data_IF_509625920123
#
_entry.id   IF_509625920123
#
_cell.length_a   1.000
_cell.length_b   1.000
_cell.length_c   1.000
_cell.angle_alpha   90.00
_cell.angle_beta   90.00
_cell.angle_gamma   90.00
#
_symmetry.space_group_name_H-M   'P 1'
#
loop_
_entity.id
_entity.type
_entity.pdbx_description
1 polymer ?
#
# COMPACT_ATOMS: atom_id res chain seq x y z
N UNK A 1 -28.76 -18.74 7.81
CA UNK A 1 -28.34 -17.97 6.83
C UNK A 1 -26.73 -17.53 6.70
N UNK A 2 -26.03 -17.58 5.76
CA UNK A 2 -24.62 -17.39 5.47
C UNK A 2 -24.65 -15.91 6.27
N UNK A 3 -23.79 -15.88 7.39
CA UNK A 3 -23.18 -14.58 7.66
C UNK A 3 -21.42 -14.43 7.35
N UNK A 4 -21.26 -13.78 6.03
CA UNK A 4 -20.06 -13.28 5.46
C UNK A 4 -19.21 -12.64 6.34
N UNK A 5 -17.96 -12.98 6.64
CA UNK A 5 -17.33 -11.88 7.10
C UNK A 5 -15.71 -12.33 6.94
N UNK A 6 -15.58 -10.94 5.90
CA UNK A 6 -13.64 -11.02 6.07
C UNK A 6 -13.22 -9.78 6.68
N UNK A 7 -11.86 -10.23 6.42
CA UNK A 7 -11.00 -9.35 6.73
C UNK A 7 -10.27 -8.77 5.47
N UNK A 8 -9.87 -7.33 6.01
CA UNK A 8 -9.98 -6.43 4.18
C UNK A 8 -8.36 -5.53 4.92
N UNK A 9 -7.22 -5.99 4.13
CA UNK A 9 -5.92 -5.15 4.10
C UNK A 9 -6.00 -4.71 2.96
N UNK A 10 -4.93 -3.41 3.03
CA UNK A 10 -4.02 -2.95 2.10
C UNK A 10 -2.92 -2.57 2.23
N UNK A 11 -1.59 -2.17 1.41
CA UNK A 11 -0.60 -1.10 1.92
C UNK A 11 0.24 -2.17 3.06
N UNK A 12 0.74 -3.37 2.66
CA UNK A 12 1.04 -4.16 3.43
C UNK A 12 2.91 -3.40 3.22
N UNK A 13 3.12 -3.39 2.42
CA UNK A 13 4.28 -2.59 1.81
C UNK A 13 5.77 -3.36 2.50
N UNK A 14 5.51 -4.73 2.19
CA UNK A 14 6.51 -6.32 2.70
C UNK A 14 6.78 -6.02 4.66
N UNK A 15 5.94 -5.15 4.96
CA UNK A 15 6.14 -5.12 6.46
C UNK A 15 5.84 -6.40 7.05
N UNK A 16 6.53 -7.27 7.29
CA UNK A 16 6.09 -8.73 8.06
C UNK A 16 5.56 -8.56 9.67
N UNK A 17 6.38 -7.90 10.41
CA UNK A 17 5.61 -7.80 11.45
C UNK A 17 4.27 -7.35 11.55
N UNK A 18 3.59 -6.39 11.18
CA UNK A 18 2.71 -5.50 11.05
C UNK A 18 1.79 -6.89 10.75
N UNK A 19 2.19 -7.27 9.03
CA UNK A 19 1.23 -8.45 9.00
C UNK A 19 0.93 -9.63 10.56
N UNK A 20 1.86 -9.65 10.34
CA UNK A 20 2.07 -10.96 11.65
C UNK A 20 0.85 -10.60 12.52
N UNK A 21 1.02 -9.03 12.98
CA UNK A 21 0.02 -8.83 14.11
C UNK A 21 -1.12 -8.99 13.45
N UNK A 22 -2.13 -8.44 12.41
CA UNK A 22 -3.05 -8.77 12.11
C UNK A 22 -3.25 -9.49 11.88
N UNK A 23 -2.80 -10.72 11.18
CA UNK A 23 -2.84 -11.55 11.06
C UNK A 23 -3.27 -12.86 12.39
N UNK A 24 -2.45 -12.93 13.47
CA UNK A 24 -3.18 -13.43 14.76
C UNK A 24 -4.32 -12.29 15.58
N UNK A 25 -4.20 -11.11 14.93
CA UNK A 25 -5.70 -10.75 15.74
C UNK A 25 -6.72 -11.30 14.88
N UNK A 26 -6.90 -11.47 14.03
CA UNK A 26 -8.21 -12.39 12.91
C UNK A 26 -7.69 -13.97 13.53
N UNK A 27 -6.90 -14.32 13.52
CA UNK A 27 -7.28 -15.81 14.06
C UNK A 27 -7.98 -16.36 15.28
N UNK A 28 -8.32 -14.62 16.00
CA UNK A 28 -9.44 -15.13 17.24
C UNK A 28 -10.48 -14.62 16.80
N UNK A 29 -10.65 -14.23 15.94
CA UNK A 29 -11.82 -13.65 15.38
C UNK A 29 -12.49 -14.59 14.21
N UNK A 30 -13.10 -15.29 13.86
CA UNK A 30 -12.97 -15.90 12.46
C UNK A 30 -13.36 -15.08 11.41
N UNK A 31 -12.75 -14.98 10.09
CA UNK A 31 -13.23 -14.38 9.00
C UNK A 31 -13.25 -15.91 7.84
N UNK A 32 -14.33 -15.67 7.37
CA UNK A 32 -14.54 -16.34 6.01
C UNK A 32 -13.82 -16.27 5.09
N UNK A 33 -12.43 -15.15 4.79
CA UNK A 33 -11.13 -15.21 3.80
C UNK A 33 -10.87 -13.75 4.00
N UNK A 34 -9.40 -13.71 3.42
CA UNK A 34 -8.94 -12.19 3.61
C UNK A 34 -9.12 -11.28 2.03
N UNK A 35 -9.25 -10.81 2.19
CA UNK A 35 -9.81 -9.68 0.96
C UNK A 35 -8.67 -8.54 1.10
N UNK A 36 -7.67 -8.02 -0.26
CA UNK A 36 -6.48 -7.53 -0.14
C UNK A 36 -6.22 -6.49 -1.26
N UNK A 37 -6.54 -4.90 -1.06
CA UNK A 37 -6.38 -4.03 -1.86
C UNK A 37 -4.80 -3.54 -2.20
N UNK A 38 -3.99 -4.44 -2.79
CA UNK A 38 -2.62 -4.22 -2.92
C UNK A 38 -1.80 -4.22 -2.31
N UNK A 39 -0.43 -3.82 -2.76
CA UNK A 39 0.64 -3.08 -2.18
C UNK A 39 1.32 -4.19 -1.39
N UNK A 40 1.36 -5.40 -1.47
CA UNK A 40 1.83 -6.73 -0.94
C UNK A 40 3.71 -6.50 -0.32
N UNK A 41 3.99 -6.02 -1.63
CA UNK A 41 5.61 -5.78 -1.88
C UNK A 41 6.01 -4.42 -1.65
N UNK A 42 6.96 -3.85 -2.07
CA UNK A 42 7.23 -2.27 -1.33
C UNK A 42 7.97 -1.89 -0.15
N UNK A 43 9.02 -2.49 0.47
CA UNK A 43 9.57 -2.71 1.71
C UNK A 43 10.55 -3.64 1.51
N UNK A 44 11.01 -3.80 3.39
CA UNK A 44 11.94 -4.86 3.59
C UNK A 44 12.10 -6.65 2.68
N UNK A 45 10.95 -6.54 3.03
CA UNK A 45 10.26 -8.37 3.07
C UNK A 45 9.22 -8.94 2.14
N UNK A 46 9.08 -8.38 1.08
CA UNK A 46 8.09 -8.69 -0.05
C UNK A 46 7.72 -10.47 -0.05
N UNK A 47 8.55 -11.25 0.03
CA UNK A 47 8.58 -12.47 -0.32
C UNK A 47 7.90 -13.11 1.10
N UNK A 48 8.62 -12.84 2.80
CA UNK A 48 7.95 -12.87 3.89
C UNK A 48 6.44 -12.50 3.98
N UNK A 49 6.30 -11.46 3.52
CA UNK A 49 4.76 -10.90 3.02
C UNK A 49 3.89 -12.50 2.31
N UNK A 50 4.28 -12.86 1.31
CA UNK A 50 3.72 -14.03 0.37
C UNK A 50 3.45 -15.26 0.73
N UNK A 51 4.32 -15.11 1.74
CA UNK A 51 4.56 -16.54 2.17
C UNK A 51 3.44 -16.51 2.91
N UNK A 52 3.47 -15.73 3.83
CA UNK A 52 2.78 -15.98 5.41
C UNK A 52 1.17 -15.45 4.63
N UNK A 53 0.90 -15.34 3.70
CA UNK A 53 -0.79 -15.04 3.23
C UNK A 53 -0.69 -16.56 2.57
N UNK A 54 -0.06 -16.90 1.86
CA UNK A 54 -0.04 -18.96 1.41
C UNK A 54 -0.65 -19.62 2.34
N UNK A 55 -0.96 -19.36 3.43
CA UNK A 55 -1.94 -20.09 4.45
C UNK A 55 -3.06 -19.79 4.80
N UNK A 56 -3.36 -18.52 4.21
CA UNK A 56 -4.63 -17.80 4.47
C UNK A 56 -5.08 -18.22 3.04
N UNK A 57 -7.07 -17.99 2.95
CA UNK A 57 -8.10 -17.72 1.42
C UNK A 57 -7.91 -16.52 1.50
N UNK A 58 -6.62 -15.86 0.80
CA UNK A 58 -6.50 -14.51 0.59
C UNK A 58 -6.36 -14.46 -0.91
N UNK A 59 -7.26 -13.55 -1.49
CA UNK A 59 -7.69 -13.02 -2.39
C UNK A 59 -7.28 -11.62 -2.54
N UNK A 60 -5.73 -11.09 -3.50
CA UNK A 60 -5.39 -9.81 -3.58
C UNK A 60 -5.42 -9.19 -5.59
N UNK A 61 -6.06 -7.99 -5.26
CA UNK A 61 -5.78 -7.18 -6.53
C UNK A 61 -3.48 -6.89 -6.45
N UNK A 62 -3.48 -6.60 -7.99
CA UNK A 62 -2.24 -5.55 -8.36
C UNK A 62 -2.36 -4.15 -7.54
N UNK A 63 -1.12 -3.88 -6.55
CA UNK A 63 -0.74 -2.78 -6.06
C UNK A 63 0.00 -1.71 -6.98
N UNK A 64 0.40 -0.43 -6.95
CA UNK A 64 1.22 0.02 -7.66
C UNK A 64 2.93 -0.36 -7.33
N UNK A 65 2.91 -1.01 -6.03
CA UNK A 65 4.60 -1.66 -5.98
C UNK A 65 4.32 -2.81 -6.73
N UNK A 66 3.43 -3.21 -6.31
CA UNK A 66 3.66 -4.75 -7.67
C UNK A 66 3.98 -4.66 -9.40
N UNK A 67 2.78 -3.53 -9.68
CA UNK A 67 3.39 -3.17 -11.12
C UNK A 67 4.65 -1.93 -11.38
N UNK A 68 5.16 -1.93 -9.96
CA UNK A 68 6.44 -1.05 -10.47
C UNK A 68 7.48 -2.19 -10.69
N UNK A 69 7.69 -3.32 -9.57
CA UNK A 69 8.18 -4.55 -9.76
C UNK A 69 8.05 -5.32 -11.05
N UNK A 70 6.78 -5.33 -11.43
CA UNK A 70 6.78 -5.87 -12.71
C UNK A 70 7.34 -5.47 -13.87
N UNK A 71 7.51 -3.97 -13.99
CA UNK A 71 8.16 -2.89 -15.06
C UNK A 71 9.22 -3.38 -15.15
N UNK A 72 10.07 -3.25 -14.23
CA UNK A 72 11.58 -3.57 -14.14
C UNK A 72 11.37 -5.02 -14.56
N UNK A 73 10.78 -6.44 -14.17
CA UNK A 73 11.16 -7.49 -14.56
C UNK A 73 11.00 -7.96 -16.03
N UNK A 74 9.89 -6.96 -16.94
CA UNK A 74 9.26 -6.98 -17.90
C UNK A 74 10.34 -6.39 -18.73
N UNK A 75 11.33 -5.60 -18.58
CA UNK A 75 12.26 -4.11 -19.16
C UNK A 75 11.55 -2.92 -19.25
N UNK A 76 10.29 -2.32 -18.89
CA UNK A 76 9.33 -1.73 -19.20
C UNK A 76 9.55 -0.08 -18.27
N UNK A 77 10.98 0.38 -18.17
CA UNK A 77 11.34 1.40 -17.08
C UNK A 77 12.45 1.95 -17.87
N UNK A 78 11.96 3.36 -17.63
CA UNK A 78 12.79 4.48 -17.90
C UNK A 78 14.36 4.08 -17.84
N UNK A 79 15.57 4.62 -18.52
CA UNK A 79 16.64 4.49 -18.00
C UNK A 79 17.04 4.80 -16.51
N UNK A 80 16.99 6.46 -16.67
CA UNK A 80 16.49 7.01 -15.58
C UNK A 80 16.18 5.63 -14.05
N UNK A 81 14.84 5.20 -14.31
CA UNK A 81 14.76 4.31 -13.20
C UNK A 81 15.78 3.25 -12.99
N UNK A 82 16.53 3.02 -14.33
CA UNK A 82 17.42 1.86 -13.47
C UNK A 82 18.97 2.34 -13.34
N UNK A 83 19.38 3.71 -13.75
CA UNK A 83 20.56 4.51 -13.02
C UNK A 83 20.45 5.14 -11.51
N UNK A 84 19.25 6.38 -11.78
CA UNK A 84 19.43 7.29 -10.74
C UNK A 84 19.18 6.35 -9.23
N UNK A 85 19.68 7.74 -7.88
CA UNK A 85 19.37 7.10 -7.33
C UNK A 85 17.92 7.19 -6.51
N UNK A 86 17.23 8.34 -7.06
CA UNK A 86 15.85 8.30 -6.23
C UNK A 86 15.17 6.83 -6.54
N UNK A 87 15.55 6.07 -7.44
CA UNK A 87 14.80 5.00 -8.04
C UNK A 87 15.36 3.12 -7.74
N UNK A 88 16.88 3.74 -6.32
CA UNK A 88 17.23 2.60 -5.50
C UNK A 88 16.01 1.90 -4.78
N UNK A 89 15.40 2.28 -4.69
CA UNK A 89 14.15 1.83 -3.61
C UNK A 89 13.88 1.02 -4.30
N UNK A 90 12.95 1.28 -5.55
CA UNK A 90 11.96 0.23 -6.03
C UNK A 90 13.04 -0.93 -7.21
N UNK A 91 14.20 -0.34 -7.52
CA UNK A 91 15.27 -1.35 -7.94
C UNK A 91 15.13 -2.31 -6.69
N UNK A 92 15.92 -1.93 -5.73
CA UNK A 92 16.13 -2.85 -4.73
C UNK A 92 15.05 -4.07 -4.18
N UNK A 93 14.01 -3.44 -4.24
CA UNK A 93 12.57 -4.13 -4.21
C UNK A 93 12.27 -5.31 -5.12
N UNK A 94 12.67 -4.64 -6.49
CA UNK A 94 12.87 -5.27 -7.55
C UNK A 94 14.04 -6.79 -7.85
N UNK A 95 15.42 -6.13 -7.59
CA UNK A 95 16.42 -7.58 -7.30
C UNK A 95 15.93 -7.91 -5.97
N UNK A 96 15.57 -7.83 -4.75
CA UNK A 96 15.22 -8.81 -3.72
C UNK A 96 13.80 -9.81 -3.81
N UNK A 97 12.97 -9.57 -4.71
CA UNK A 97 11.67 -10.20 -5.15
C UNK A 97 12.44 -11.82 -5.88
N UNK A 98 11.93 -12.83 -5.16
CA UNK A 98 12.27 -13.87 -4.89
C UNK A 98 11.25 -14.47 -6.39
N UNK A 99 11.81 -15.49 -6.80
CA UNK A 99 11.09 -15.55 -8.21
C UNK A 99 9.48 -16.81 -8.18
N UNK A 100 9.22 -17.30 -6.54
CA UNK A 100 7.89 -17.38 -6.22
C UNK A 100 7.21 -16.25 -5.90
N UNK A 101 7.70 -15.10 -5.29
CA UNK A 101 7.12 -14.14 -5.26
C UNK A 101 6.63 -13.41 -6.24
N UNK A 102 7.42 -13.16 -7.45
CA UNK A 102 7.29 -12.80 -8.93
C UNK A 102 6.49 -13.30 -9.74
N UNK A 103 6.35 -14.91 -9.41
CA UNK A 103 5.43 -15.81 -9.92
C UNK A 103 4.24 -15.09 -9.38
N UNK A 104 3.82 -15.20 -8.19
CA UNK A 104 2.88 -14.90 -7.53
C UNK A 104 1.89 -13.29 -8.17
N UNK A 105 2.76 -12.21 -8.41
CA UNK A 105 2.44 -10.68 -8.91
C UNK A 105 1.95 -11.03 -10.45
N UNK A 106 2.75 -11.82 -11.11
CA UNK A 106 2.24 -12.25 -12.54
C UNK A 106 0.67 -12.41 -12.58
N UNK A 107 0.53 -13.32 -11.46
CA UNK A 107 -1.19 -13.75 -11.55
C UNK A 107 -2.32 -12.83 -10.99
N UNK A 108 -1.50 -11.51 -10.36
CA UNK A 108 -2.62 -10.89 -10.41
C UNK A 108 -3.65 -10.36 -11.27
N UNK A 109 -4.89 -9.38 -10.71
CA UNK A 109 -5.29 -8.78 -11.72
C UNK A 109 -5.75 -7.46 -10.89
N UNK A 110 -5.49 -6.13 -12.03
CA UNK A 110 -5.92 -5.03 -11.47
C UNK A 110 -7.09 -4.69 -10.65
N UNK A 111 -7.95 -5.35 -10.89
CA UNK A 111 -9.42 -5.43 -10.06
C UNK A 111 -9.98 -7.14 -10.04
N UNK A 112 -10.70 -6.81 -8.64
CA UNK A 112 -11.47 -8.13 -8.59
C UNK A 112 -12.99 -7.90 -8.13
N UNK A 113 -14.21 -8.80 -8.83
CA UNK A 113 -15.24 -8.51 -8.15
C UNK A 113 -15.89 -10.01 -7.51
N UNK A 114 -15.96 -9.61 -6.32
CA UNK A 114 -16.41 -10.88 -5.20
C UNK A 114 -17.73 -10.70 -5.00
N UNK A 115 -18.51 -11.96 -5.88
CA UNK A 115 -20.12 -12.04 -5.69
C UNK A 115 -20.11 -13.50 -4.46
N UNK A 116 -21.03 -13.17 -3.85
CA UNK A 116 -21.07 -14.07 -2.54
C UNK A 116 -22.77 -14.71 -2.79
N UNK A 117 -23.30 -15.60 -3.19
CA UNK A 117 -24.71 -16.26 -3.45
C UNK A 117 -25.50 -14.92 -2.03
N UNK A 118 -26.23 -14.73 -2.40
CA UNK A 118 -27.19 -13.80 -1.60
C UNK A 118 -27.28 -12.46 -1.05
N UNK A 119 -25.91 -12.27 -1.53
CA UNK A 119 -25.37 -10.95 -0.90
C UNK A 119 -24.93 -10.10 -2.34
N UNK A 120 -25.21 -8.48 -2.20
CA UNK A 120 -24.68 -7.74 -3.29
C UNK A 120 -22.73 -7.83 -3.06
N UNK A 121 -22.62 -7.43 -4.26
CA UNK A 121 -20.97 -7.82 -4.94
C UNK A 121 -20.18 -6.69 -4.32
N UNK A 122 -18.78 -6.57 -4.72
CA UNK A 122 -17.42 -6.35 -3.76
C UNK A 122 -16.45 -6.03 -5.13
N UNK A 123 -16.58 -4.52 -4.79
CA UNK A 123 -15.59 -4.22 -6.08
C UNK A 123 -14.14 -4.60 -5.48
N UNK A 124 -12.44 -5.19 -5.49
CA UNK A 124 -11.41 -4.61 -5.01
C UNK A 124 -10.66 -4.15 -5.89
N UNK A 125 -9.74 -2.65 -5.69
CA UNK A 125 -9.00 -2.20 -6.68
C UNK A 125 -8.29 -1.61 -5.37
N UNK A 126 -6.50 -1.43 -6.30
CA UNK A 126 -5.71 -0.40 -5.20
C UNK A 126 -5.70 0.84 -5.05
N UNK A 127 -5.93 1.74 -6.00
CA UNK A 127 -6.36 3.08 -6.45
C UNK A 127 -7.97 3.42 -6.66
N UNK A 128 -7.92 3.49 -8.14
CA UNK A 128 -9.67 3.37 -8.57
C UNK A 128 -9.69 2.23 -9.73
N UNK A 129 -11.15 2.14 -10.48
CA UNK A 129 -11.06 1.52 -11.31
C UNK A 129 -10.65 1.81 -12.39
N UNK A 130 -9.71 3.01 -12.69
CA UNK A 130 -9.26 3.73 -13.66
C UNK A 130 -7.18 3.22 -13.66
N UNK A 131 -7.14 3.75 -12.49
CA UNK A 131 -5.65 3.26 -12.06
C UNK A 131 -5.26 3.01 -10.61
N UNK A 132 -4.83 2.09 -10.48
CA UNK A 132 -3.65 2.08 -9.02
C UNK A 132 -3.52 3.28 -8.38
N UNK A 133 -2.80 4.13 -8.64
CA UNK A 133 -2.13 5.56 -8.80
C UNK A 133 -2.88 6.53 -8.51
N UNK A 134 -4.01 6.32 -8.90
CA UNK A 134 -5.18 7.39 -8.71
C UNK A 134 -5.74 7.64 -6.84
N UNK A 135 -5.12 8.97 -6.38
CA UNK A 135 -5.58 9.49 -5.35
C UNK A 135 -7.11 9.64 -5.75
N UNK A 136 -7.69 9.24 -4.38
CA UNK A 136 -9.05 9.28 -4.02
C UNK A 136 -8.57 9.69 -2.30
N UNK A 137 -9.61 10.60 -1.92
CA UNK A 137 -10.05 10.63 -0.32
C UNK A 137 -11.44 11.70 -0.64
N UNK A 138 -12.01 11.00 0.66
CA UNK A 138 -13.37 11.49 0.42
C UNK A 138 -13.85 12.81 1.05
N UNK A 139 -12.59 13.54 1.30
CA UNK A 139 -12.65 15.20 1.99
C UNK A 139 -12.04 15.80 0.65
N UNK A 140 -11.11 15.51 -0.37
CA UNK A 140 -10.98 16.22 -1.35
C UNK A 140 -11.72 15.84 -3.07
N UNK A 141 -11.45 14.51 -3.10
CA UNK A 141 -12.67 13.96 -4.20
C UNK A 141 -13.76 13.27 -4.29
N UNK A 142 -15.14 13.86 -3.46
CA UNK A 142 -16.03 13.64 -2.90
C UNK A 142 -16.58 13.47 -4.47
N UNK A 143 -16.62 14.12 -5.33
CA UNK A 143 -17.50 13.91 -6.95
C UNK A 143 -16.98 12.84 -7.61
N UNK A 144 -15.57 13.02 -7.46
CA UNK A 144 -15.04 11.52 -8.38
C UNK A 144 -15.07 10.10 -7.71
N UNK A 145 -15.62 9.90 -6.47
CA UNK A 145 -15.73 8.95 -6.08
C UNK A 145 -17.24 8.67 -5.66
N UNK A 146 -18.65 9.27 -5.90
CA UNK A 146 -19.19 9.41 -6.31
C UNK A 146 -19.87 8.92 -7.95
N UNK A 147 -18.54 9.13 -9.14
CA UNK A 147 -18.93 8.96 -10.41
C UNK A 147 -18.67 7.36 -10.40
N UNK A 148 -17.45 7.21 -9.53
CA UNK A 148 -17.15 5.53 -9.50
C UNK A 148 -17.92 4.70 -9.33
N UNK A 149 -18.79 4.74 -8.02
CA UNK A 149 -19.54 4.32 -7.55
C UNK A 149 -21.19 4.32 -8.24
N UNK A 150 -21.35 5.05 -9.37
CA UNK A 150 -22.58 5.18 -10.25
C UNK A 150 -22.05 4.13 -10.96
N UNK A 151 -20.88 4.32 -11.90
CA UNK A 151 -20.79 3.54 -12.68
C UNK A 151 -20.44 2.05 -12.76
N UNK A 152 -20.00 1.70 -11.10
CA UNK A 152 -19.40 0.68 -10.71
C UNK A 152 -20.87 -0.22 -11.23
N UNK A 153 -20.95 -1.78 -11.52
CA UNK A 153 -21.69 -2.75 -11.02
C UNK A 153 -21.13 -3.00 -9.67
N UNK A 154 -22.31 -3.40 -8.74
CA UNK A 154 -21.92 -3.78 -6.84
C UNK A 154 -22.59 -2.68 -6.31
N UNK A 155 -22.13 -2.86 -4.87
CA UNK A 155 -22.57 -1.93 -3.89
C UNK A 155 -21.07 -1.68 -2.93
N UNK A 156 -20.20 -1.65 -3.36
CA UNK A 156 -19.39 -1.45 -2.38
C UNK A 156 -17.79 -1.45 -3.00
N UNK A 157 -17.12 -0.86 -3.09
CA UNK A 157 -15.92 -0.23 -3.77
C UNK A 157 -15.02 -0.32 -2.49
N UNK A 158 -14.18 -1.12 -2.61
CA UNK A 158 -12.55 -1.09 -1.45
C UNK A 158 -11.48 -1.00 -2.44
N UNK A 159 -10.78 0.07 -1.79
CA UNK A 159 -9.81 1.01 -2.07
C UNK A 159 -8.58 0.74 -0.88
N UNK A 160 -7.23 1.34 -1.69
CA UNK A 160 -6.01 1.26 -0.92
C UNK A 160 -5.07 2.32 -1.22
N UNK A 161 -3.64 2.16 -1.00
CA UNK A 161 -3.07 3.20 -1.71
C UNK A 161 -2.88 4.47 -1.12
N UNK A 162 -3.68 5.00 -0.22
CA UNK A 162 -4.16 6.22 0.22
C UNK A 162 -3.42 6.30 1.57
N UNK A 163 -3.42 4.86 2.47
CA UNK A 163 -2.76 4.49 3.86
C UNK A 163 -3.84 5.33 4.77
N UNK A 164 -4.73 5.88 4.41
CA UNK A 164 -6.06 6.56 5.71
C UNK A 164 -7.58 5.89 5.14
N UNK A 165 -7.34 5.67 6.88
CA UNK A 165 -9.09 4.72 6.82
C UNK A 165 -10.31 5.91 6.25
N UNK A 166 -11.38 5.39 5.76
CA UNK A 166 -12.36 6.33 5.45
C UNK A 166 -13.12 5.51 4.83
N UNK A 167 -14.90 6.07 5.04
CA UNK A 167 -15.95 5.36 4.59
C UNK A 167 -16.56 6.56 4.03
N UNK A 168 -16.92 6.19 3.20
CA UNK A 168 -17.89 7.01 1.58
C UNK A 168 -19.14 6.68 1.25
N UNK A 169 -20.12 7.14 1.59
CA UNK A 169 -21.51 6.31 1.38
C UNK A 169 -22.46 7.24 -0.02
N UNK A 170 -22.93 6.73 -1.00
CA UNK A 170 -23.24 7.41 -2.63
C UNK A 170 -24.50 6.59 -3.03
N UNK A 171 -25.90 7.26 -3.09
CA UNK A 171 -26.64 6.18 -3.71
C UNK A 171 -26.95 5.01 -3.09
N UNK A 172 -26.83 4.58 -2.14
CA UNK A 172 -26.84 3.23 -1.36
C UNK A 172 -25.89 2.46 -1.53
N UNK A 173 -24.59 2.90 -2.56
CA UNK A 173 -23.32 2.24 -2.38
C UNK A 173 -22.63 2.97 -1.53
N UNK A 174 -21.18 2.08 -1.16
CA UNK A 174 -20.45 3.04 -0.49
C UNK A 174 -19.26 2.05 -0.19
N UNK A 175 -17.83 2.88 -0.42
CA UNK A 175 -16.91 3.05 -1.06
C UNK A 175 -15.90 2.82 0.42
N UNK A 176 -14.64 2.11 0.93
CA UNK A 176 -14.15 2.77 1.79
C UNK A 176 -12.69 2.13 1.65
N UNK A 177 -11.70 2.35 2.36
CA UNK A 177 -10.48 2.21 2.53
C UNK A 177 -10.35 1.81 3.63
N UNK A 178 -9.65 0.32 3.78
CA UNK A 178 -9.34 -0.14 5.57
C UNK A 178 -7.90 0.29 5.99
N UNK A 179 -7.71 1.55 5.48
CA UNK A 179 -5.97 2.16 6.15
C UNK A 179 -4.86 1.19 5.41
N UNK A 180 -3.45 1.46 5.93
CA UNK A 180 -2.47 0.36 6.02
C UNK A 180 -2.08 -0.19 6.69
N UNK A 181 -1.91 -1.34 6.30
CA UNK A 181 -0.92 -2.66 7.37
C UNK A 181 0.55 -2.07 7.55
N UNK A 182 1.41 -1.68 6.68
CA UNK A 182 2.11 -1.69 6.99
C UNK A 182 3.32 -0.20 6.59
N UNK A 183 2.31 1.04 6.48
CA UNK A 183 3.06 2.38 6.72
C UNK A 183 1.42 3.45 6.26
N UNK A 184 0.75 3.08 7.54
CA UNK A 184 -0.06 4.29 8.16
C UNK A 184 0.29 5.92 7.69
N UNK A 185 -0.65 6.65 7.38
CA UNK A 185 -0.45 8.10 7.17
C UNK A 185 -1.29 8.84 8.04
N UNK A 186 -2.18 8.79 9.14
CA UNK A 186 -3.12 9.34 9.79
C UNK A 186 -2.45 9.50 11.59
N UNK A 187 -0.98 9.52 11.31
CA UNK A 187 -0.22 10.24 13.18
C UNK A 187 -0.88 8.75 14.17
N UNK A 188 -1.23 7.25 13.70
CA UNK A 188 -1.45 6.19 14.48
C UNK A 188 -0.65 5.11 13.83
N UNK A 189 0.77 4.42 14.72
CA UNK A 189 1.78 3.69 13.77
C UNK A 189 1.45 2.55 13.71
N UNK A 190 0.31 1.86 14.69
CA UNK A 190 -0.25 0.89 14.30
C UNK A 190 -1.03 0.23 12.90
N UNK A 191 -0.98 -0.85 12.94
CA UNK A 191 -1.41 -1.52 11.95
C UNK A 191 -3.03 -1.74 11.03
N UNK A 192 -3.12 -1.12 10.27
CA UNK A 192 -4.81 -0.53 10.04
C UNK A 192 -5.32 -1.82 9.12
N UNK A 193 -6.35 -2.08 9.42
CA UNK A 193 -7.32 -3.20 8.42
C UNK A 193 -9.22 -3.02 9.00
N UNK A 194 -9.63 -3.28 7.87
CA UNK A 194 -10.83 -3.58 8.38
C UNK A 194 -11.71 -5.32 8.17
N UNK A 195 -12.87 -5.15 9.09
CA UNK A 195 -13.81 -6.60 8.70
C UNK A 195 -14.84 -6.04 7.82
N UNK A 196 -15.01 -6.59 7.21
CA UNK A 196 -16.53 -6.40 6.03
C UNK A 196 -17.21 -7.32 6.33
N UNK A 197 -18.85 -7.13 7.08
CA UNK A 197 -19.64 -7.93 7.80
C UNK A 197 -20.70 -8.11 6.87
N UNK A 198 -21.77 -9.06 6.49
CA UNK A 198 -22.87 -9.62 5.57
C UNK A 198 -23.84 -9.56 6.80
N UNK A 199 -25.12 -8.62 7.08
CA UNK A 199 -25.64 -8.43 8.22
C UNK A 199 -27.07 -9.13 8.06
N UNK A 200 -27.10 -9.96 6.94
CA UNK A 200 -28.26 -10.47 6.54
C UNK A 200 -29.02 -9.89 5.05
N UNK A 201 -28.77 -8.76 5.55
CA UNK A 201 -29.72 -7.20 4.49
C UNK A 201 -28.17 -6.25 3.62
N UNK A 202 -27.20 -6.01 4.36
CA UNK A 202 -26.29 -4.83 3.77
C UNK A 202 -24.49 -4.93 4.37
N UNK A 203 -23.71 -4.98 3.64
CA UNK A 203 -22.48 -4.88 4.13
C UNK A 203 -22.24 -4.12 5.01
N UNK A 204 -21.49 -4.31 6.06
CA UNK A 204 -21.10 -3.32 7.21
C UNK A 204 -19.72 -3.54 7.26
N UNK A 205 -18.93 -2.26 7.79
CA UNK A 205 -17.50 -2.29 7.65
C UNK A 205 -17.25 -1.49 9.25
N UNK A 206 -16.38 -2.39 9.56
CA UNK A 206 -15.42 -1.87 11.24
C UNK A 206 -13.93 -1.51 10.61
N UNK A 207 -13.84 -0.71 10.96
CA UNK A 207 -12.24 -0.60 10.95
C UNK A 207 -11.87 -0.40 12.75
N UNK A 208 -10.09 -1.14 12.18
CA UNK A 208 -9.40 -1.85 13.32
C UNK A 208 -8.04 -1.07 13.44
N UNK A 209 -6.92 -1.21 14.27
CA UNK A 209 -5.88 -0.70 14.51
C UNK A 209 -4.99 -1.94 15.44
N UNK A 210 -4.20 -2.07 15.29
CA UNK A 210 -3.11 -3.16 16.05
C UNK A 210 -1.85 -3.20 16.04
N UNK A 211 -1.42 -2.92 17.68
CA UNK A 211 0.11 -2.35 17.67
C UNK A 211 1.20 -3.80 17.25
N UNK A 212 2.03 -3.31 17.10
CA UNK A 212 3.22 -4.61 16.17
C UNK A 212 4.32 -3.89 16.89
N UNK A 213 5.41 -4.90 16.86
CA UNK A 213 6.84 -4.40 17.40
C UNK A 213 7.95 -3.88 16.05
N UNK A 214 7.62 -2.30 16.58
CA UNK A 214 8.57 -1.42 15.66
C UNK A 214 10.27 -1.56 15.43
N UNK A 215 10.57 -1.77 16.69
CA UNK A 215 11.88 -2.51 16.52
C UNK A 215 12.25 -4.06 16.05
N UNK A 216 11.23 -4.72 15.62
CA UNK A 216 11.65 -5.61 14.62
C UNK A 216 11.62 -5.20 12.96
N UNK A 217 10.24 -4.29 12.77
CA UNK A 217 10.36 -3.19 11.60
C UNK A 217 12.20 -2.62 11.32
N UNK A 218 12.50 -1.58 12.31
CA UNK A 218 13.68 -1.60 12.36
C UNK A 218 14.62 -2.66 11.72
N UNK A 219 14.67 -2.96 12.40
CA UNK A 219 15.69 -4.35 12.27
C UNK A 219 15.73 -5.24 11.24
N UNK A 220 14.23 -5.06 10.73
CA UNK A 220 13.86 -5.77 9.17
C UNK A 220 14.57 -4.88 7.86
N UNK A 221 14.70 -3.42 8.12
CA UNK A 221 15.28 -2.32 7.18
C UNK A 221 16.91 -2.74 7.71
N UNK A 222 17.40 -2.78 8.64
CA UNK A 222 18.75 -2.26 8.86
C UNK A 222 19.65 -3.91 8.74
N UNK A 223 19.35 -4.69 9.48
CA UNK A 223 20.02 -5.87 9.52
C UNK A 223 19.99 -6.78 8.40
N UNK A 224 19.22 -6.35 7.78
CA UNK A 224 18.24 -6.83 6.36
C UNK A 224 19.83 -6.72 5.12
N UNK A 225 20.19 -5.39 5.71
CA UNK A 225 21.11 -4.66 4.66
C UNK A 225 19.61 -3.74 3.61
N UNK A 226 18.43 -3.77 3.41
CA UNK A 226 17.61 -3.24 2.82
C UNK A 226 17.96 -1.71 2.80
N UNK A 227 18.06 -0.95 3.80
CA UNK A 227 18.54 -0.15 4.06
C UNK A 227 19.33 1.00 3.09
N UNK A 228 20.52 0.08 3.21
CA UNK A 228 21.65 0.70 2.78
C UNK A 228 21.50 0.31 1.30
N UNK A 229 20.90 -0.76 0.34
CA UNK A 229 20.65 -0.96 -0.64
C UNK A 229 19.70 -0.14 -1.09
N UNK A 230 18.58 0.16 -0.55
CA UNK A 230 17.66 1.15 -1.04
C UNK A 230 17.49 2.28 -0.87
N UNK A 231 18.34 2.78 -0.03
CA UNK A 231 18.80 4.08 0.09
C UNK A 231 18.01 5.14 0.83
N UNK A 232 17.48 6.45 0.30
CA UNK A 232 17.17 7.52 0.84
C UNK A 232 15.64 7.30 1.21
N UNK A 233 15.09 6.80 0.26
CA UNK A 233 13.67 6.28 0.08
C UNK A 233 13.27 5.47 1.06
N UNK A 234 14.06 4.23 1.25
CA UNK A 234 13.84 3.19 2.50
C UNK A 234 14.20 3.98 3.64
N UNK A 235 15.06 4.64 3.95
CA UNK A 235 14.78 5.59 5.68
C UNK A 235 14.01 6.90 5.53
N UNK A 236 13.13 6.91 4.57
CA UNK A 236 12.11 8.05 4.39
C UNK A 236 10.52 7.12 5.00
N UNK A 237 10.79 5.65 3.80
CA UNK A 237 9.45 4.70 4.59
C UNK A 237 9.67 4.41 5.96
N UNK A 238 11.05 4.08 6.47
CA UNK A 238 11.25 3.67 7.55
C UNK A 238 10.51 4.76 8.61
N UNK A 239 11.17 5.89 8.76
CA UNK A 239 10.52 7.53 9.11
C UNK A 239 8.89 7.71 9.39
N UNK A 240 8.66 7.25 7.94
CA UNK A 240 6.86 7.12 7.61
C UNK A 240 6.15 6.52 8.43
N UNK A 241 6.65 5.21 8.76
CA UNK A 241 6.26 3.98 9.27
C UNK A 241 6.29 4.50 10.70
N UNK A 242 7.55 4.14 11.56
CA UNK A 242 7.49 4.88 13.01
C UNK A 242 6.24 6.42 13.19
N UNK A 243 6.41 7.24 12.59
CA UNK A 243 5.58 8.80 13.35
C UNK A 243 4.18 8.51 12.24
N UNK A 244 3.85 7.61 11.24
CA UNK A 244 2.49 7.57 10.47
C UNK A 244 2.11 8.45 9.75
N UNK A 245 3.16 8.88 8.85
CA UNK A 245 2.80 10.02 7.86
C UNK A 245 3.22 9.48 6.41
N UNK A 246 3.60 10.34 5.79
CA UNK A 246 4.18 10.93 4.45
C UNK A 246 5.46 11.12 4.29
N UNK A 247 6.24 10.77 5.30
CA UNK A 247 7.71 10.90 5.05
C UNK A 247 8.45 10.97 3.51
N UNK A 248 8.05 9.72 2.92
CA UNK A 248 8.28 9.55 2.14
C UNK A 248 7.84 10.37 0.99
N UNK A 249 6.61 10.37 0.52
CA UNK A 249 5.89 11.63 -0.31
C UNK A 249 6.30 13.05 -0.29
N UNK A 250 7.23 13.79 1.15
CA UNK A 250 7.74 14.77 1.41
C UNK A 250 9.07 14.67 1.15
N UNK A 251 9.67 13.95 1.13
CA UNK A 251 11.22 13.80 0.63
C UNK A 251 11.13 14.19 -1.05
N UNK A 252 10.23 13.10 -1.33
CA UNK A 252 10.05 13.56 -3.44
C UNK A 252 9.45 14.75 -3.24
N UNK A 253 8.73 15.18 -2.65
CA UNK A 253 8.17 16.95 -2.78
C UNK A 253 9.01 17.83 -2.95
N UNK A 254 9.93 17.46 -1.29
CA UNK A 254 10.89 18.48 -1.49
C UNK A 254 12.01 18.22 -2.28
N UNK A 255 12.30 17.78 -2.73
CA UNK A 255 13.24 17.38 -4.25
C UNK A 255 12.89 17.85 -5.31
N UNK A 256 11.69 17.77 -5.65
CA UNK A 256 11.46 18.42 -6.55
C UNK A 256 11.11 19.94 -6.57
N UNK A 257 10.74 20.15 -5.13
CA UNK A 257 10.69 22.01 -4.95
C UNK A 257 11.87 22.61 -5.30
N UNK A 258 13.03 21.81 -4.51
CA UNK A 258 14.10 22.32 -4.82
C UNK A 258 14.79 22.48 -6.53
N UNK A 259 14.50 21.22 -7.58
CA UNK A 259 14.44 21.75 -8.56
C UNK A 259 13.85 22.41 -9.04
N UNK A 260 12.50 22.62 -8.76
CA UNK A 260 11.62 23.47 -9.67
C UNK A 260 12.32 25.49 -9.08
N UNK A 261 12.98 25.57 -7.97
CA UNK A 261 13.91 26.46 -7.36
C UNK A 261 15.08 26.59 -8.01
N UNK A 262 15.62 25.61 -8.71
CA UNK A 262 17.13 25.87 -9.72
C UNK A 262 16.75 26.05 -11.27
N UNK A 263 14.89 26.53 -11.51
CA UNK A 263 14.83 26.71 -13.01
C UNK A 263 14.90 25.38 -13.86
N UNK A 264 14.41 24.40 -13.10
CA UNK A 264 14.29 23.10 -14.00
C UNK A 264 12.88 22.97 -14.29
N UNK A 265 11.91 23.77 -13.91
CA UNK A 265 10.66 23.41 -14.22
C UNK A 265 10.26 22.19 -13.77
N UNK A 266 8.95 21.88 -14.40
CA UNK A 266 8.25 20.09 -14.41
C UNK A 266 8.87 19.33 -14.89
N UNK A 267 9.56 18.62 -13.94
CA UNK A 267 10.74 17.72 -14.34
C UNK A 267 9.91 16.14 -14.05
N UNK A 268 9.75 15.07 -14.79
CA UNK A 268 9.59 13.54 -14.38
C UNK A 268 10.72 13.21 -13.46
N UNK A 269 12.12 13.63 -13.01
CA UNK A 269 12.95 12.90 -12.56
C UNK A 269 13.78 13.91 -11.87
N UNK A 270 13.89 13.55 -10.94
CA UNK A 270 15.04 14.76 -10.19
C UNK A 270 16.18 14.31 -10.27
N UNK A 271 17.21 15.22 -11.17
CA UNK A 271 18.82 15.02 -11.31
C UNK A 271 19.22 14.54 -9.71
N UNK A 272 20.28 13.37 -9.79
CA UNK A 272 20.94 12.96 -8.38
C UNK A 272 21.71 13.71 -8.15
N UNK A 273 22.14 14.64 -8.34
CA UNK A 273 22.99 16.16 -7.44
C UNK A 273 22.12 16.82 -6.62
N UNK A 274 20.76 17.33 -7.04
CA UNK A 274 19.41 17.85 -6.96
C UNK A 274 18.96 16.77 -5.62
N UNK A 275 18.45 15.47 -6.21
CA UNK A 275 18.34 14.37 -5.14
C UNK A 275 19.39 13.92 -3.77
N UNK A 276 20.58 14.20 -4.45
CA UNK A 276 21.47 13.87 -3.02
C UNK A 276 21.56 15.15 -2.13
N UNK A 277 21.53 16.42 -2.35
CA UNK A 277 21.21 17.71 -1.88
C UNK A 277 20.20 17.62 -0.75
N UNK A 278 18.72 17.49 -1.57
CA UNK A 278 17.58 17.33 -1.16
C UNK A 278 17.44 16.36 0.10
N UNK A 279 18.32 15.13 0.16
CA UNK A 279 18.46 14.27 1.13
C UNK A 279 19.61 14.86 1.95
N UNK A 280 20.32 15.80 1.75
CA UNK A 280 21.23 15.80 2.79
C UNK A 280 20.47 17.07 3.60
N UNK A 281 19.79 17.86 3.06
CA UNK A 281 19.47 19.18 4.08
C UNK A 281 17.80 18.43 4.64
N UNK A 282 17.25 17.39 3.96
CA UNK A 282 15.79 17.06 4.32
C UNK A 282 16.10 16.67 5.98
N UNK A 283 14.60 17.33 6.87
CA UNK A 283 14.56 17.47 8.12
C UNK A 283 14.21 16.04 8.36
N UNK A 284 14.73 15.39 8.65
CA UNK A 284 15.02 14.00 9.26
C UNK A 284 14.46 14.03 10.63
N UNK A 285 13.61 12.87 11.52
CA UNK A 285 13.25 13.46 12.49
C UNK A 285 13.98 12.04 13.41
N UNK A 286 14.29 10.27 12.94
CA UNK A 286 15.15 9.62 13.73
C UNK A 286 16.60 9.86 13.21
N UNK A 287 17.34 9.48 14.23
CA UNK A 287 18.36 9.95 13.91
C UNK A 287 19.93 8.73 12.73
N UNK A 288 20.88 9.10 12.13
CA UNK A 288 21.00 8.32 11.29
C UNK A 288 21.10 6.98 11.39
N UNK A 289 21.07 6.09 10.73
CA UNK A 289 21.18 4.81 10.83
C UNK A 289 22.76 4.36 11.41
#
# INVERSE_FOLDING_TARGET
MPHHRYAVLADIHGNVPALEAVLEEISHSPVDGVLIAGDLVGGPDGDGVIERLASYEATTVLGNGEEAVLAFEHGEVAPEQRADLQWAFTRTCFHRTGLAAMSTMKRLQPQLSIHQDGTSSIRVVHGTTASSTEVIRPDRNPERISEILDEMAGTILIGGHTHEQWIFHHAGKFAFNPGSVGGPCNGDNRAQYATLTWDRAQWTVAHHTVAYDLERVRAAFIDSGFLEEAGPMARAQLEGIFHADRTLGDLVRYARDMAMDEGLGKIRFVPDEIWLRAVSSFRWRLPAP
#
